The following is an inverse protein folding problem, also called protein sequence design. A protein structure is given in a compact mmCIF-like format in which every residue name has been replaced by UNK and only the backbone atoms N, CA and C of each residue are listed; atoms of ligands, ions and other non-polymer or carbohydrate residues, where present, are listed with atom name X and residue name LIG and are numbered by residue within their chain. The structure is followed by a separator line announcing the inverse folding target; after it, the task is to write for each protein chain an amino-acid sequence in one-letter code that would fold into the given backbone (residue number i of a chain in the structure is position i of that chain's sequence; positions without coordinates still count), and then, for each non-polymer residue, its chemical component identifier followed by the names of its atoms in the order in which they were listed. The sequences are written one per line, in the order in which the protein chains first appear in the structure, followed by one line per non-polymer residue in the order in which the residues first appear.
data_IF_859866977395
#
_entry.id   IF_859866977395
#
_cell.length_a   1.000
_cell.length_b   1.000
_cell.length_c   1.000
_cell.angle_alpha   90.00
_cell.angle_beta   90.00
_cell.angle_gamma   90.00
#
_symmetry.space_group_name_H-M   'P 1'
#
loop_
_entity.id
_entity.type
_entity.pdbx_description
1 polymer ?
#
# COMPACT_ATOMS: atom_id res chain seq x y z
N UNK A 1 36.62 -30.70 -16.96
CA UNK A 1 34.98 -30.83 -16.51
C UNK A 1 34.64 -30.75 -15.23
N UNK A 2 35.60 -30.66 -13.89
CA UNK A 2 34.83 -30.57 -12.74
C UNK A 2 34.77 -28.75 -12.21
N UNK A 3 35.78 -28.16 -12.37
CA UNK A 3 35.88 -26.70 -12.32
C UNK A 3 34.49 -25.95 -13.11
N UNK A 4 34.21 -26.71 -13.89
CA UNK A 4 32.96 -26.26 -15.05
C UNK A 4 31.87 -26.60 -14.26
N UNK A 5 31.34 -27.72 -13.88
CA UNK A 5 30.21 -27.94 -12.41
C UNK A 5 30.39 -27.22 -11.35
N UNK A 6 31.36 -26.88 -11.26
CA UNK A 6 31.74 -25.80 -9.69
C UNK A 6 31.30 -24.57 -9.87
N UNK A 7 31.56 -24.12 -11.05
CA UNK A 7 31.42 -22.73 -11.24
C UNK A 7 29.41 -22.66 -11.86
N UNK A 8 29.44 -23.21 -12.54
CA UNK A 8 27.67 -23.94 -12.50
C UNK A 8 26.75 -23.60 -11.17
N UNK A 9 27.33 -24.72 -10.38
CA UNK A 9 26.81 -24.35 -9.26
C UNK A 9 26.58 -23.31 -8.28
N UNK A 10 27.60 -22.74 -8.27
CA UNK A 10 27.88 -21.28 -7.51
C UNK A 10 27.00 -20.25 -8.03
N UNK A 11 27.39 -20.24 -9.61
CA UNK A 11 25.99 -19.20 -10.41
C UNK A 11 24.62 -19.65 -10.23
N UNK A 12 24.23 -20.73 -9.96
CA UNK A 12 23.07 -21.11 -9.74
C UNK A 12 22.48 -20.78 -8.18
N UNK A 13 23.64 -21.56 -7.18
CA UNK A 13 23.52 -20.85 -5.87
C UNK A 13 23.39 -19.30 -5.54
N UNK A 14 24.37 -18.74 -6.10
CA UNK A 14 24.14 -17.13 -6.28
C UNK A 14 22.57 -16.24 -6.80
N UNK A 15 22.06 -17.27 -8.03
CA UNK A 15 20.98 -16.84 -8.67
C UNK A 15 19.55 -17.40 -7.40
N UNK A 16 19.85 -18.20 -6.87
CA UNK A 16 18.65 -18.58 -5.76
C UNK A 16 18.93 -17.64 -4.55
N UNK A 17 20.33 -17.53 -4.11
CA UNK A 17 20.20 -16.37 -2.80
C UNK A 17 19.62 -14.89 -3.30
N UNK A 18 19.73 -14.70 -4.21
CA UNK A 18 19.21 -13.11 -4.80
C UNK A 18 17.54 -13.27 -5.12
N UNK A 19 17.16 -14.20 -5.49
CA UNK A 19 15.73 -14.59 -5.69
C UNK A 19 15.03 -14.63 -4.34
N UNK A 20 16.02 -15.68 -3.44
CA UNK A 20 15.54 -15.66 -1.76
C UNK A 20 15.37 -14.17 -1.20
N UNK A 21 16.72 -12.97 -1.57
CA UNK A 21 16.87 -11.86 -1.16
C UNK A 21 15.65 -10.80 -1.50
N UNK A 22 15.05 -11.00 -2.88
CA UNK A 22 14.10 -10.08 -3.26
C UNK A 22 12.75 -10.62 -3.41
N UNK A 23 12.63 -11.58 -2.84
CA UNK A 23 10.79 -12.35 -2.23
C UNK A 23 10.98 -11.52 -1.13
N UNK A 24 11.20 -11.16 0.08
CA UNK A 24 10.90 -10.65 1.00
C UNK A 24 10.54 -9.01 0.38
N UNK A 25 11.21 -8.04 -0.20
CA UNK A 25 11.14 -7.17 -0.37
C UNK A 25 9.94 -6.97 -1.88
N UNK A 26 9.93 -8.21 -2.25
CA UNK A 26 8.47 -7.65 -3.11
C UNK A 26 7.04 -8.53 -2.66
N UNK A 27 7.24 -9.01 -1.25
CA UNK A 27 6.14 -9.63 -0.18
C UNK A 27 5.86 -8.57 0.65
N UNK A 28 6.58 -7.55 1.34
CA UNK A 28 6.83 -6.29 2.07
C UNK A 28 5.93 -5.40 1.27
N UNK A 29 6.09 -4.92 0.05
CA UNK A 29 5.75 -4.55 -0.83
C UNK A 29 4.69 -4.88 -1.39
N UNK A 30 3.92 -6.09 -1.73
CA UNK A 30 2.38 -6.44 -1.95
C UNK A 30 1.54 -6.16 -0.10
N UNK A 31 2.02 -6.29 1.03
CA UNK A 31 1.64 -6.39 2.44
C UNK A 31 1.35 -5.13 2.30
N UNK A 32 2.29 -3.66 1.87
CA UNK A 32 2.38 -2.93 2.20
C UNK A 32 0.97 -2.20 1.26
N UNK A 33 1.30 -2.36 0.17
CA UNK A 33 0.03 -2.26 -0.61
C UNK A 33 -1.22 -2.48 -0.31
N UNK A 34 -1.55 -3.53 -0.05
CA UNK A 34 -2.69 -4.42 0.47
C UNK A 34 -3.13 -3.58 2.04
N UNK A 35 -2.45 -3.67 2.99
CA UNK A 35 -2.92 -2.58 3.89
C UNK A 35 -2.57 -1.45 3.43
N UNK A 36 -2.45 -0.32 2.47
CA UNK A 36 -2.87 1.18 1.74
C UNK A 36 -3.85 0.98 1.39
N UNK A 37 -4.64 -0.14 0.13
CA UNK A 37 -5.89 -0.40 -0.11
C UNK A 37 -6.86 -0.53 1.12
N UNK A 38 -6.54 -1.47 2.20
CA UNK A 38 -7.83 -1.79 3.39
C UNK A 38 -7.78 -0.19 4.02
N UNK A 39 -6.69 0.77 3.85
CA UNK A 39 -6.64 2.19 4.30
C UNK A 39 -8.09 2.81 3.31
N UNK A 40 -7.45 2.74 2.50
CA UNK A 40 -8.26 3.46 0.91
C UNK A 40 -9.94 3.04 1.11
N UNK A 41 -9.97 1.80 1.68
CA UNK A 41 -11.38 1.21 1.07
C UNK A 41 -12.04 1.85 2.65
N UNK A 42 -11.52 1.95 3.82
CA UNK A 42 -12.08 2.46 5.36
C UNK A 42 -12.68 3.77 5.29
N UNK A 43 -11.71 4.17 4.21
CA UNK A 43 -11.78 6.20 4.05
C UNK A 43 -13.44 6.64 3.25
N UNK A 44 -13.24 5.30 1.90
CA UNK A 44 -14.19 5.29 1.20
C UNK A 44 -15.75 5.03 1.96
N UNK A 45 -15.55 4.25 2.82
CA UNK A 45 -16.47 3.98 3.62
C UNK A 45 -17.12 4.88 4.43
N UNK A 46 -15.83 5.69 5.21
CA UNK A 46 -16.41 6.57 5.78
C UNK A 46 -16.95 8.00 4.92
N UNK A 47 -16.61 8.05 4.08
CA UNK A 47 -17.21 9.16 2.75
C UNK A 47 -18.66 8.99 2.61
N UNK A 48 -18.65 7.21 2.18
CA UNK A 48 -20.32 6.58 1.92
C UNK A 48 -21.31 7.69 3.02
N UNK A 49 -20.95 7.12 4.52
CA UNK A 49 -21.66 7.42 5.62
C UNK A 49 -21.50 8.69 5.57
N UNK A 50 -20.70 9.42 5.63
CA UNK A 50 -20.90 11.23 5.66
C UNK A 50 -22.09 11.57 4.73
N UNK A 51 -21.78 11.17 3.79
CA UNK A 51 -22.83 11.18 2.40
C UNK A 51 -24.14 10.84 2.79
N UNK A 52 -24.20 10.11 3.46
CA UNK A 52 -26.21 9.39 3.92
C UNK A 52 -26.44 10.26 4.85
N UNK A 53 -25.10 10.85 5.83
CA UNK A 53 -25.88 11.77 6.94
C UNK A 53 -26.32 13.01 6.09
N UNK A 54 -25.13 13.61 5.04
CA UNK A 54 -25.83 15.04 4.26
C UNK A 54 -26.79 14.66 4.22
N UNK A 55 -27.76 13.46 3.23
CA UNK A 55 -28.37 13.20 2.57
C UNK A 55 -29.68 13.32 3.48
N UNK A 56 -29.62 12.91 4.52
CA UNK A 56 -30.82 13.14 6.34
C UNK A 56 -30.53 14.45 6.67
N UNK A 57 -29.87 15.19 6.04
CA UNK A 57 -29.75 16.95 6.60
C UNK A 57 -29.12 16.67 8.03
N UNK A 58 -28.21 16.15 8.17
CA UNK A 58 -27.18 15.85 9.46
C UNK A 58 -26.07 16.52 9.53
N UNK A 59 -25.80 17.01 7.85
CA UNK A 59 -24.39 17.39 7.81
C UNK A 59 -24.39 18.12 6.41
N UNK A 60 -23.63 19.62 6.85
CA UNK A 60 -24.26 20.54 5.12
C UNK A 60 -22.80 20.08 4.46
N UNK A 61 -23.34 20.77 3.42
CA UNK A 61 -22.41 19.68 2.02
C UNK A 61 -21.22 20.49 2.10
N UNK A 62 -20.97 21.69 2.75
CA UNK A 62 -19.67 22.47 3.60
C UNK A 62 -18.80 21.76 4.18
N UNK A 63 -19.49 20.74 4.84
CA UNK A 63 -18.61 19.93 6.34
C UNK A 63 -18.51 18.67 5.47
N UNK A 64 -19.11 18.26 4.37
CA UNK A 64 -18.79 16.99 3.70
C UNK A 64 -17.55 17.10 2.78
N UNK A 65 -17.54 18.77 2.23
CA UNK A 65 -16.73 18.73 1.20
C UNK A 65 -15.36 19.16 1.78
N UNK A 66 -15.21 19.75 3.07
CA UNK A 66 -14.00 20.10 4.12
C UNK A 66 -13.88 18.39 4.62
N UNK A 67 -14.08 17.29 4.88
CA UNK A 67 -13.76 16.21 5.19
C UNK A 67 -13.11 15.26 3.39
N UNK A 68 -13.57 15.11 2.72
CA UNK A 68 -13.36 15.14 1.42
C UNK A 68 -11.62 15.64 0.90
N UNK A 69 -11.90 17.26 1.38
CA UNK A 69 -10.85 17.67 0.93
C UNK A 69 -9.60 17.06 1.73
N UNK A 70 -9.77 17.09 2.79
CA UNK A 70 -8.63 17.03 4.24
C UNK A 70 -8.40 15.72 3.82
N UNK A 71 -9.00 14.69 3.28
CA UNK A 71 -8.95 12.61 2.98
C UNK A 71 -7.75 12.78 1.87
N UNK A 72 -8.41 13.67 0.71
CA UNK A 72 -7.13 14.04 -0.22
C UNK A 72 -5.86 14.41 -0.45
N UNK A 73 -6.47 15.22 0.41
CA UNK A 73 -5.67 16.61 0.48
C UNK A 73 -4.38 16.52 1.29
N UNK A 74 -4.44 15.49 2.45
CA UNK A 74 -3.94 15.10 4.31
C UNK A 74 -3.10 15.24 4.24
N UNK A 75 -2.08 15.88 4.84
CA UNK A 75 -0.56 16.25 4.82
C UNK A 75 -0.11 15.57 4.26
N UNK A 76 1.09 15.48 3.36
CA UNK A 76 1.91 14.68 2.55
C UNK A 76 3.11 14.20 4.03
N UNK A 77 3.04 15.05 5.26
CA UNK A 77 4.27 13.96 6.15
C UNK A 77 3.64 13.13 6.73
N UNK A 78 2.45 12.77 7.08
CA UNK A 78 1.90 10.86 7.10
C UNK A 78 2.07 10.32 6.47
N UNK A 79 1.94 10.46 5.20
CA UNK A 79 1.97 9.33 4.02
C UNK A 79 3.42 8.89 3.92
N UNK A 80 4.70 9.86 4.34
CA UNK A 80 6.34 9.42 4.16
C UNK A 80 6.56 8.75 5.03
N UNK A 81 6.02 8.10 5.96
CA UNK A 81 6.33 7.39 6.86
C UNK A 81 5.92 5.87 7.10
N UNK A 82 4.93 5.35 5.58
CA UNK A 82 4.35 4.20 5.30
C UNK A 82 5.04 3.81 4.10
#
# INVERSE_FOLDING_TARGET
MFELMEREEKDIRNQVIKLLMLNPVANTRKVIREVTFQRMEQLFDYIVKLSVERDEGKLSVNELRRVVITIFMGKEEEWKQL
#
